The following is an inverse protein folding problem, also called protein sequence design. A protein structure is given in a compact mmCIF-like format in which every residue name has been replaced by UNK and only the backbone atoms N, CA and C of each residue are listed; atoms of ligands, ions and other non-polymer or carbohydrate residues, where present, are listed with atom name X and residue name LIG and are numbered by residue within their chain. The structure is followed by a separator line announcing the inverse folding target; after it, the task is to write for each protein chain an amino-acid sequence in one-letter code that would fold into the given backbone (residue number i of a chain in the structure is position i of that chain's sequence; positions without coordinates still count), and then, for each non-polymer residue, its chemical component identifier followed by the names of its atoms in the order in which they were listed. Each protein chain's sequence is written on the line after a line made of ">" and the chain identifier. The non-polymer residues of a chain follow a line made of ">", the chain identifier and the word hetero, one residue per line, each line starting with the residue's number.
data_IF_249783557278
#
_entry.id   IF_249783557278
#
_cell.length_a   1.000
_cell.length_b   1.000
_cell.length_c   1.000
_cell.angle_alpha   90.00
_cell.angle_beta   90.00
_cell.angle_gamma   90.00
#
_symmetry.space_group_name_H-M   'P 1'
#
loop_
_entity.id
_entity.type
_entity.pdbx_description
1 polymer ?
#
# COMPACT_ATOMS: atom_id res chain seq x y z
N UNK A 1 -24.62 7.68 -1.17
CA UNK A 1 -25.57 6.55 -0.13
C UNK A 1 -25.17 5.77 -1.47
N UNK A 2 -24.94 4.03 -0.68
CA UNK A 2 -25.22 3.26 -1.46
C UNK A 2 -23.84 2.58 -2.37
N UNK A 3 -22.36 3.67 -1.77
CA UNK A 3 -21.61 3.09 -2.44
C UNK A 3 -20.65 1.87 -1.61
N UNK A 4 -20.07 0.95 -1.98
CA UNK A 4 -19.40 0.04 -1.55
C UNK A 4 -17.83 0.67 -0.98
N UNK A 5 -17.36 0.90 0.65
CA UNK A 5 -16.05 0.84 1.46
C UNK A 5 -15.49 0.52 1.85
N UNK A 6 -14.39 -0.12 1.80
CA UNK A 6 -13.13 -0.95 2.20
C UNK A 6 -12.40 -0.27 3.11
N UNK A 7 -11.83 -0.73 4.14
CA UNK A 7 -11.19 0.04 5.17
C UNK A 7 -9.54 -1.19 5.50
N UNK A 8 -8.63 -0.95 6.10
CA UNK A 8 -7.73 -1.75 6.39
C UNK A 8 -8.20 -2.56 6.68
N UNK A 9 -9.20 -2.79 7.65
CA UNK A 9 -9.96 -4.38 8.38
C UNK A 9 -10.43 -4.98 7.45
N UNK A 10 -10.56 -4.54 6.10
CA UNK A 10 -11.16 -5.65 5.41
C UNK A 10 -10.74 -5.84 3.85
N UNK A 11 -8.99 -5.25 3.82
CA UNK A 11 -8.48 -5.61 2.85
C UNK A 11 -7.46 -7.24 2.88
N UNK A 12 -7.16 -8.21 3.73
CA UNK A 12 -7.13 -9.15 3.58
C UNK A 12 -7.05 -9.28 5.19
N UNK A 13 -6.93 -11.01 5.16
CA UNK A 13 -7.27 -11.16 6.71
C UNK A 13 -6.20 -11.86 7.69
N UNK A 14 -6.17 -12.36 8.80
CA UNK A 14 -5.10 -13.26 9.64
C UNK A 14 -4.47 -14.46 8.67
N UNK A 15 -3.13 -14.59 8.14
CA UNK A 15 -2.81 -15.60 7.55
C UNK A 15 -3.39 -15.60 6.10
N UNK A 16 -4.31 -14.67 5.86
CA UNK A 16 -4.41 -14.53 4.51
C UNK A 16 -4.37 -12.67 4.00
N UNK A 17 -3.16 -12.38 4.19
CA UNK A 17 -2.56 -11.07 4.00
C UNK A 17 -3.17 -10.31 2.19
N UNK A 18 -3.31 -9.01 2.00
CA UNK A 18 -3.46 -9.04 0.78
C UNK A 18 -1.64 -8.83 0.21
N UNK A 19 -1.45 -8.84 -0.71
CA UNK A 19 0.36 -8.75 -1.37
C UNK A 19 0.72 -7.33 -0.66
N UNK A 20 -0.24 -6.28 -0.71
CA UNK A 20 0.25 -4.74 0.36
C UNK A 20 0.93 -4.94 1.52
N UNK A 21 -0.18 -5.77 1.71
CA UNK A 21 -0.32 -5.53 3.17
C UNK A 21 1.55 -7.00 3.62
N UNK A 22 1.09 -7.85 2.91
CA UNK A 22 2.72 -8.70 3.10
C UNK A 22 4.23 -8.19 2.80
N UNK A 23 4.05 -6.93 1.34
CA UNK A 23 4.73 -6.09 1.38
C UNK A 23 5.50 -5.37 2.14
N UNK A 24 4.27 -4.65 2.83
CA UNK A 24 4.79 -4.23 4.14
C UNK A 24 5.32 -4.24 5.30
N UNK A 25 4.85 -5.74 5.62
CA UNK A 25 5.68 -6.72 6.50
C UNK A 25 7.27 -6.56 5.90
N UNK A 26 7.54 -7.42 4.90
CA UNK A 26 8.25 -7.75 4.30
C UNK A 26 9.53 -6.31 4.04
N UNK A 27 9.16 -5.44 3.77
CA UNK A 27 9.83 -4.02 3.71
C UNK A 27 10.34 -3.36 5.22
N UNK A 28 9.19 -4.51 6.29
CA UNK A 28 9.20 -3.37 7.52
C UNK A 28 9.37 -1.87 7.89
N UNK A 29 8.02 -1.36 7.17
CA UNK A 29 7.05 0.16 6.47
C UNK A 29 7.10 0.68 7.88
N UNK A 30 6.46 0.07 8.27
CA UNK A 30 5.83 0.79 10.30
C UNK A 30 7.24 0.81 11.03
N UNK A 31 6.87 1.94 11.29
CA UNK A 31 7.85 2.10 12.41
C UNK A 31 6.34 2.70 13.56
N UNK A 32 6.05 3.98 14.00
CA UNK A 32 4.71 4.25 14.89
C UNK A 32 3.24 3.62 14.44
N UNK A 33 3.40 3.03 13.39
CA UNK A 33 1.91 2.29 12.94
C UNK A 33 0.82 3.57 12.78
N UNK A 34 0.77 5.12 12.91
CA UNK A 34 -0.36 6.06 12.68
C UNK A 34 -0.55 6.04 11.11
N UNK A 35 0.25 5.99 10.43
CA UNK A 35 -0.40 6.71 8.77
C UNK A 35 -0.26 5.01 8.02
N UNK A 36 0.22 4.45 8.73
CA UNK A 36 -0.11 2.80 8.07
C UNK A 36 -1.44 2.55 7.49
N UNK A 37 -2.50 2.68 8.16
CA UNK A 37 -3.92 2.30 7.55
C UNK A 37 -4.06 3.04 6.13
N UNK A 38 -3.72 4.29 6.39
CA UNK A 38 -4.22 5.51 5.15
C UNK A 38 -3.01 4.59 3.80
N UNK A 39 -1.68 4.47 4.32
CA UNK A 39 -0.77 4.89 3.28
C UNK A 39 -0.97 3.33 2.50
N UNK A 40 -1.48 1.44 3.13
CA UNK A 40 -1.70 0.91 2.71
C UNK A 40 -2.74 0.79 2.08
N UNK A 41 -4.05 1.48 2.35
CA UNK A 41 -5.11 1.36 1.17
C UNK A 41 -5.19 2.20 -0.02
N UNK A 42 -4.45 3.30 -0.23
CA UNK A 42 -4.13 4.01 -0.84
C UNK A 42 -3.20 3.20 -1.80
N UNK A 43 -1.89 2.50 -1.37
CA UNK A 43 -1.47 1.89 -2.26
C UNK A 43 -2.58 0.60 -3.07
N UNK A 44 -2.95 0.30 -2.07
CA UNK A 44 -4.07 -0.87 -3.12
C UNK A 44 -5.10 -0.62 -4.24
N UNK A 45 -5.26 0.67 -3.61
CA UNK A 45 -6.13 1.65 -4.64
C UNK A 45 -5.63 1.69 -5.76
N UNK A 46 -4.67 2.42 -5.93
CA UNK A 46 -2.93 2.68 -6.91
C UNK A 46 -2.80 1.30 -7.47
N UNK A 47 -2.37 0.06 -7.34
CA UNK A 47 -2.20 -0.84 -7.99
C UNK A 47 -3.92 -1.33 -8.45
N UNK A 48 -5.01 -1.24 -8.05
CA UNK A 48 -6.00 -1.98 -9.02
C UNK A 48 -5.98 -0.63 -10.25
N UNK A 49 -5.29 0.66 -10.21
CA UNK A 49 -5.82 1.83 -10.96
C UNK A 49 -4.62 1.53 -12.05
N UNK A 50 -3.15 1.21 -11.89
CA UNK A 50 -2.24 1.03 -12.45
C UNK A 50 -1.37 0.25 -11.84
N UNK A 51 -1.30 -1.08 -12.69
CA UNK A 51 -0.88 -2.57 -12.32
C UNK A 51 0.88 -2.55 -12.06
N UNK A 52 1.38 -1.95 -12.88
CA UNK A 52 2.98 -1.08 -12.97
C UNK A 52 2.69 -0.33 -12.65
N UNK A 53 3.17 0.34 -11.46
CA UNK A 53 3.23 1.94 -11.09
C UNK A 53 4.74 2.36 -11.27
N UNK A 54 5.03 3.99 -12.09
CA UNK A 54 6.40 4.19 -12.00
C UNK A 54 6.71 5.01 -10.68
N UNK A 55 7.94 5.24 -10.53
CA UNK A 55 8.05 6.09 -9.08
C UNK A 55 7.70 7.47 -9.00
N UNK A 56 7.42 7.91 -10.61
CA UNK A 56 6.47 9.45 -10.11
C UNK A 56 4.98 9.14 -10.07
N UNK A 57 4.51 7.91 -10.71
CA UNK A 57 2.89 7.83 -10.09
C UNK A 57 2.79 7.84 -8.81
N UNK A 58 3.53 6.77 -7.97
CA UNK A 58 3.75 6.51 -6.62
C UNK A 58 3.40 7.63 -5.73
N UNK A 59 4.77 8.56 -6.09
CA UNK A 59 4.54 10.06 -5.62
C UNK A 59 3.76 10.75 -5.55
N UNK A 60 2.81 10.62 -7.05
CA UNK A 60 1.54 11.68 -7.20
C UNK A 60 0.98 11.11 -6.31
N UNK A 61 0.18 10.00 -6.33
CA UNK A 61 -1.17 9.50 -5.54
C UNK A 61 -0.59 9.37 -3.89
N UNK A 62 0.55 8.84 -3.61
CA UNK A 62 0.88 8.82 -2.42
C UNK A 62 1.20 9.91 -1.55
N UNK A 63 1.21 11.33 -2.09
CA UNK A 63 1.10 12.63 -1.58
C UNK A 63 0.40 13.23 -0.27
N UNK A 64 -1.17 12.41 -0.79
CA UNK A 64 -1.95 12.34 0.14
C UNK A 64 -1.85 12.52 1.68
N UNK A 65 -1.03 11.12 1.63
CA UNK A 65 -0.57 10.17 3.32
C UNK A 65 0.83 10.75 3.61
N UNK A 66 0.49 11.70 4.63
CA UNK A 66 1.63 12.34 5.57
C UNK A 66 2.60 11.10 6.49
N UNK A 67 3.56 10.38 6.27
CA UNK A 67 4.57 10.17 7.46
C UNK A 67 5.96 10.87 7.93
N UNK A 68 5.23 10.75 9.46
CA UNK A 68 6.27 11.43 10.19
C UNK A 68 7.69 10.42 10.67
N UNK A 69 7.50 9.16 10.48
CA UNK A 69 8.56 8.60 10.43
C UNK A 69 9.55 8.59 9.05
N UNK A 70 8.94 8.88 8.37
CA UNK A 70 10.03 9.51 7.21
C UNK A 70 10.59 8.09 6.21
N UNK A 71 9.04 7.20 6.52
CA UNK A 71 9.39 5.94 5.58
C UNK A 71 9.08 5.45 4.15
N UNK A 72 8.83 6.67 3.66
CA UNK A 72 8.21 6.67 2.04
C UNK A 72 9.27 6.04 1.13
N UNK A 73 10.76 5.80 1.50
CA UNK A 73 11.15 5.03 0.32
C UNK A 73 10.88 3.27 0.48
N UNK A 74 10.89 3.36 1.45
CA UNK A 74 10.44 1.82 1.82
C UNK A 74 9.05 1.88 1.38
N UNK A 75 7.97 2.74 2.01
CA UNK A 75 6.68 3.02 1.31
C UNK A 75 7.00 2.18 -0.35
N UNK A 76 7.84 3.24 -1.25
CA UNK A 76 8.14 2.59 -2.47
C UNK A 76 8.28 1.32 -3.06
N UNK A 77 9.53 0.72 -2.18
CA UNK A 77 9.78 -0.32 -2.43
C UNK A 77 8.87 -1.52 -2.29
N UNK A 78 7.96 -1.44 -0.84
CA UNK A 78 6.74 -2.22 -0.78
C UNK A 78 5.85 -2.04 -2.23
N UNK A 79 5.05 -0.88 -2.69
CA UNK A 79 4.59 -0.68 -3.77
C UNK A 79 5.08 -1.65 -5.07
N UNK A 80 6.19 -1.53 -5.19
CA UNK A 80 6.53 -2.16 -6.57
C UNK A 80 6.66 -3.54 -5.82
N UNK A 81 7.06 -4.18 -5.11
CA UNK A 81 7.11 -5.38 -4.78
C UNK A 81 5.65 -5.99 -4.73
N UNK A 82 4.60 -5.37 -4.14
CA UNK A 82 3.13 -5.85 -4.47
C UNK A 82 2.46 -6.01 -5.79
N UNK A 83 3.20 -5.02 -6.36
CA UNK A 83 2.60 -4.81 -7.84
C UNK A 83 3.33 -6.08 -8.71
N UNK A 84 4.51 -6.11 -8.39
CA UNK A 84 5.02 -7.67 -9.20
C UNK A 84 4.23 -8.57 -8.77
N UNK A 85 3.67 -9.22 -7.52
CA UNK A 85 3.07 -10.14 -7.04
C UNK A 85 1.49 -10.17 -7.37
N UNK A 86 1.47 -8.91 -7.87
CA UNK A 86 -0.13 -9.14 -7.92
C UNK A 86 -0.41 -9.25 -9.50
N UNK A 87 1.08 -9.13 -10.27
CA UNK A 87 0.81 -9.26 -11.78
C UNK A 87 1.22 -10.83 -12.07
N UNK A 88 2.02 -11.51 -11.23
CA UNK A 88 2.66 -12.79 -11.29
C UNK A 88 1.67 -14.13 -10.93
N UNK A 89 0.27 -13.35 -10.44
CA UNK A 89 -0.83 -13.94 -9.69
C UNK A 89 -1.48 -14.46 -10.98
#
# INVERSE_FOLDING_TARGET
>A
EGAEIATIEGLGAPGALHAVQEAWVEHQVAQCGYCQSGQIMQAAALLEMIPSPSDEDIDAVMAGNLCRCGTYPRIRAAIHEAAAALNDA
#
